data_IF_517951106785
#
_entry.id   IF_517951106785
#
_cell.length_a   1.000
_cell.length_b   1.000
_cell.length_c   1.000
_cell.angle_alpha   90.00
_cell.angle_beta   90.00
_cell.angle_gamma   90.00
#
_symmetry.space_group_name_H-M   'P 1'
#
loop_
_entity.id
_entity.type
_entity.pdbx_description
1 polymer ?
#
# COMPACT_ATOMS: atom_id res chain seq x y z
N UNK A 1 18.86 -3.40 23.84
CA UNK A 1 19.40 -4.01 22.76
C UNK A 1 20.44 -3.18 21.90
N UNK A 2 21.48 -3.54 21.66
CA UNK A 2 22.44 -2.56 20.59
C UNK A 2 21.76 -2.39 19.24
N UNK A 3 21.86 -0.99 18.71
CA UNK A 3 21.55 -0.63 17.62
C UNK A 3 22.87 -1.28 16.81
N UNK A 4 22.59 -1.92 15.38
CA UNK A 4 23.67 -2.01 14.51
C UNK A 4 23.67 -1.00 13.69
N UNK A 5 24.98 -0.69 13.71
CA UNK A 5 25.83 0.51 12.55
C UNK A 5 25.37 -0.37 11.06
N UNK A 6 24.91 0.45 10.03
CA UNK A 6 24.82 0.27 8.43
C UNK A 6 26.26 -0.33 8.36
N UNK A 7 27.43 0.03 8.68
CA UNK A 7 28.65 -0.54 8.66
C UNK A 7 29.31 -2.18 8.69
N UNK A 8 28.59 -2.39 9.82
CA UNK A 8 28.22 -3.59 11.10
C UNK A 8 27.36 -4.88 10.23
N UNK A 9 26.32 -4.14 9.21
CA UNK A 9 25.35 -4.49 9.15
C UNK A 9 26.19 -5.03 7.65
N UNK A 10 27.31 -4.57 6.57
CA UNK A 10 27.48 -4.74 5.55
C UNK A 10 28.55 -5.66 5.75
N UNK A 11 29.19 -5.39 6.78
CA UNK A 11 30.09 -6.80 6.95
C UNK A 11 29.68 -7.90 7.28
N UNK A 12 28.77 -8.10 8.14
CA UNK A 12 27.84 -9.13 8.41
C UNK A 12 27.72 -10.32 7.21
N UNK A 13 26.75 -9.11 6.11
CA UNK A 13 26.07 -9.79 5.08
C UNK A 13 27.19 -10.38 4.47
N UNK A 14 28.60 -10.20 4.68
CA UNK A 14 29.63 -10.70 4.13
C UNK A 14 30.26 -12.32 4.81
N UNK A 15 30.26 -12.60 5.68
CA UNK A 15 30.60 -12.96 6.36
C UNK A 15 29.68 -14.03 6.81
N UNK A 16 28.20 -14.00 7.21
CA UNK A 16 26.99 -15.39 6.98
C UNK A 16 27.41 -16.32 5.99
N UNK A 17 27.54 -15.90 4.46
CA UNK A 17 27.75 -16.68 3.66
C UNK A 17 29.29 -17.86 4.08
N UNK A 18 29.91 -17.27 4.15
CA UNK A 18 31.14 -17.68 4.89
C UNK A 18 31.22 -19.07 5.80
N UNK A 19 30.05 -18.86 6.63
CA UNK A 19 29.69 -20.09 7.33
C UNK A 19 29.00 -21.55 7.14
N UNK A 20 28.72 -21.27 5.32
CA UNK A 20 28.67 -22.48 4.69
C UNK A 20 29.95 -23.17 4.11
N UNK A 21 31.07 -22.82 4.29
CA UNK A 21 32.47 -23.15 3.83
C UNK A 21 32.34 -24.66 4.13
N UNK A 22 33.19 -25.17 3.30
CA UNK A 22 33.40 -26.91 3.31
C UNK A 22 34.70 -26.88 4.17
N UNK A 23 35.30 -25.70 5.15
CA UNK A 23 36.52 -25.75 5.65
C UNK A 23 36.32 -25.21 6.69
N UNK A 24 36.66 -26.68 7.65
CA UNK A 24 36.63 -26.26 9.36
C UNK A 24 37.16 -25.23 9.85
N UNK A 25 37.86 -24.56 9.22
CA UNK A 25 38.67 -23.70 9.64
C UNK A 25 38.54 -22.29 9.58
N UNK A 26 37.73 -22.04 8.31
CA UNK A 26 37.19 -21.28 7.59
C UNK A 26 35.89 -20.55 8.54
N UNK A 27 35.15 -21.37 8.57
CA UNK A 27 33.88 -21.42 9.89
C UNK A 27 34.13 -20.97 10.60
N UNK A 28 34.91 -21.40 11.65
CA UNK A 28 36.22 -20.98 12.74
C UNK A 28 36.13 -19.42 13.08
N UNK A 29 37.07 -19.05 11.95
CA UNK A 29 37.84 -18.00 12.01
C UNK A 29 36.63 -16.93 11.71
N UNK A 30 35.78 -17.34 10.47
CA UNK A 30 34.24 -16.81 10.22
C UNK A 30 33.38 -15.87 11.22
N UNK A 31 33.06 -17.40 12.17
CA UNK A 31 32.14 -17.08 13.50
C UNK A 31 32.93 -16.22 14.56
N UNK A 32 34.47 -16.09 14.69
CA UNK A 32 35.43 -15.18 15.32
C UNK A 32 35.30 -13.86 15.19
N UNK A 33 35.44 -14.14 13.89
CA UNK A 33 35.38 -12.39 12.86
C UNK A 33 33.79 -11.87 13.02
N UNK A 34 32.92 -12.90 13.37
CA UNK A 34 31.16 -11.89 13.39
C UNK A 34 31.17 -11.64 14.89
N UNK A 35 31.69 -12.77 15.94
CA UNK A 35 31.64 -11.81 17.05
C UNK A 35 32.23 -10.58 17.45
N UNK A 36 33.38 -10.56 16.80
CA UNK A 36 34.44 -9.57 17.20
C UNK A 36 33.73 -8.15 16.43
N UNK A 37 33.26 -8.40 15.72
CA UNK A 37 32.19 -7.46 14.73
C UNK A 37 30.93 -6.77 15.62
N UNK A 38 30.51 -7.63 16.20
CA UNK A 38 29.36 -7.50 17.23
C UNK A 38 29.99 -7.10 18.75
N UNK A 39 30.68 -7.34 18.93
CA UNK A 39 31.62 -7.08 20.28
C UNK A 39 32.39 -5.81 20.43
N UNK A 40 32.74 -5.15 19.10
CA UNK A 40 33.10 -3.56 18.81
C UNK A 40 32.27 -3.10 19.15
N UNK A 41 31.18 -3.32 19.06
CA UNK A 41 29.86 -1.94 19.55
C UNK A 41 29.08 -2.36 20.57
N UNK A 42 29.36 -2.99 21.80
CA UNK A 42 28.57 -3.80 22.24
C UNK A 42 27.49 -4.36 22.39
N UNK A 43 27.19 -5.12 21.22
CA UNK A 43 26.08 -6.07 20.16
C UNK A 43 26.51 -7.34 20.63
N UNK A 44 25.90 -8.15 20.76
CA UNK A 44 25.26 -9.50 20.67
C UNK A 44 24.77 -10.81 19.52
N UNK A 45 24.71 -11.28 19.53
CA UNK A 45 24.11 -12.15 18.33
C UNK A 45 22.15 -12.28 18.77
N UNK A 46 22.27 -11.74 19.52
CA UNK A 46 20.93 -11.68 20.05
C UNK A 46 20.16 -10.38 19.45
N UNK A 47 20.96 -9.16 19.21
CA UNK A 47 20.91 -8.20 18.57
C UNK A 47 20.82 -8.10 17.04
N UNK A 48 21.92 -9.51 16.36
CA UNK A 48 21.84 -9.57 15.08
C UNK A 48 20.59 -10.37 14.66
N UNK A 49 20.19 -11.49 15.66
CA UNK A 49 18.65 -11.62 15.65
C UNK A 49 17.63 -10.65 15.71
N UNK A 50 17.59 -10.37 16.23
CA UNK A 50 16.52 -8.52 15.97
C UNK A 50 16.78 -7.96 15.12
N UNK A 51 17.73 -7.65 14.65
CA UNK A 51 17.82 -7.00 13.60
C UNK A 51 17.25 -7.85 12.10
N UNK A 52 17.72 -8.96 12.09
CA UNK A 52 16.64 -9.85 11.00
C UNK A 52 15.59 -10.11 11.21
N UNK A 53 14.85 -9.96 12.33
CA UNK A 53 13.55 -10.20 12.47
C UNK A 53 12.79 -9.11 12.29
N UNK A 54 13.30 -7.87 12.38
CA UNK A 54 12.41 -6.52 12.13
C UNK A 54 11.44 -7.07 10.49
N UNK A 55 10.56 -6.46 10.51
CA UNK A 55 9.80 -6.66 9.03
C UNK A 55 10.03 -5.48 8.42
N UNK A 56 10.77 -5.84 7.60
CA UNK A 56 11.17 -4.55 6.47
C UNK A 56 9.80 -3.92 5.97
N UNK A 57 9.83 -2.83 6.83
CA UNK A 57 8.85 -1.77 6.26
C UNK A 57 8.72 -1.84 4.84
N UNK A 58 7.65 -2.46 4.35
CA UNK A 58 7.67 -2.26 2.79
C UNK A 58 7.56 -1.07 2.10
N UNK A 59 8.41 -0.88 1.22
CA UNK A 59 8.94 0.30 0.47
C UNK A 59 7.80 -0.14 -0.44
N UNK A 60 6.78 1.08 0.15
CA UNK A 60 5.84 1.64 -1.20
C UNK A 60 5.87 2.14 -2.41
N UNK A 61 6.28 0.92 -3.13
CA UNK A 61 6.50 1.00 -4.83
C UNK A 61 5.09 1.09 -5.31
N UNK A 62 4.72 2.43 -5.69
CA UNK A 62 3.38 2.46 -6.29
C UNK A 62 3.38 2.17 -7.48
N UNK A 63 2.88 0.70 -7.57
CA UNK A 63 3.12 -0.14 -8.59
C UNK A 63 1.67 0.47 -9.39
N UNK A 64 2.34 1.69 -10.61
CA UNK A 64 0.81 2.09 -11.72
C UNK A 64 1.09 0.73 -12.63
N UNK A 65 -0.04 0.12 -12.61
CA UNK A 65 -0.65 -1.07 -13.55
C UNK A 65 -0.99 -0.06 -14.69
N UNK A 66 -0.02 0.02 -16.28
CA UNK A 66 -0.57 -0.12 -17.51
C UNK A 66 -1.03 -1.54 -17.97
N UNK A 67 -1.73 -1.68 -18.17
CA UNK A 67 -2.75 -2.92 -19.10
C UNK A 67 -1.53 -3.00 -20.16
N UNK A 68 -0.49 -3.81 -20.05
CA UNK A 68 0.42 -4.07 -21.27
C UNK A 68 1.76 -3.82 -21.72
N UNK A 69 2.21 -3.86 -20.64
CA UNK A 69 4.00 -3.97 -21.30
C UNK A 69 5.35 -4.48 -20.32
N UNK A 70 6.00 -5.49 -20.20
CA UNK A 70 6.56 -5.28 -19.21
C UNK A 70 8.06 -4.67 -19.74
N UNK A 71 8.32 -3.36 -19.09
CA UNK A 71 9.72 -2.19 -19.26
C UNK A 71 10.38 -2.76 -18.06
N UNK A 72 11.78 -3.11 -18.94
CA UNK A 72 13.02 -3.35 -17.35
C UNK A 72 13.78 -2.32 -18.04
N UNK A 73 13.58 -0.90 -17.01
CA UNK A 73 14.27 0.29 -16.76
C UNK A 73 13.65 1.68 -17.51
N UNK A 74 13.38 2.24 -16.54
CA UNK A 74 12.90 3.68 -16.77
C UNK A 74 14.07 4.75 -15.97
N UNK A 75 14.49 5.64 -16.96
CA UNK A 75 15.20 6.87 -16.75
C UNK A 75 13.49 7.91 -17.11
N UNK A 76 13.58 8.15 -15.79
CA UNK A 76 12.61 9.31 -15.28
C UNK A 76 12.82 10.81 -15.69
N UNK A 77 11.94 11.50 -16.53
CA UNK A 77 11.50 12.59 -17.15
C UNK A 77 10.36 13.15 -16.26
N UNK A 78 10.56 14.18 -15.66
CA UNK A 78 9.46 14.43 -14.76
C UNK A 78 8.46 15.84 -16.06
N UNK A 79 7.49 15.39 -16.01
CA UNK A 79 6.44 16.70 -16.78
C UNK A 79 5.68 17.61 -15.61
N UNK A 80 6.08 18.73 -15.95
CA UNK A 80 5.46 19.37 -14.18
C UNK A 80 4.08 19.25 -13.92
N UNK A 81 4.04 18.99 -12.91
CA UNK A 81 2.40 18.81 -11.96
C UNK A 81 2.28 19.90 -11.75
N UNK A 82 1.02 20.26 -12.64
CA UNK A 82 0.31 21.14 -12.89
C UNK A 82 -0.16 21.09 -11.37
N UNK A 83 -0.64 22.54 -10.56
CA UNK A 83 -0.93 22.58 -9.11
C UNK A 83 -2.12 22.04 -9.03
N UNK A 84 -2.61 20.93 -8.13
CA UNK A 84 -3.80 20.90 -7.76
C UNK A 84 -5.21 21.72 -7.36
N UNK A 85 -6.25 22.13 -8.11
CA UNK A 85 -7.36 22.87 -8.04
C UNK A 85 -7.43 22.58 -7.03
N UNK A 86 -7.83 23.87 -6.17
CA UNK A 86 -7.69 24.25 -4.98
C UNK A 86 -9.30 23.52 -4.40
N UNK A 87 -9.41 22.87 -3.28
CA UNK A 87 -10.78 22.97 -2.43
C UNK A 87 -12.02 23.03 -3.33
N UNK A 88 -12.62 22.49 -3.97
CA UNK A 88 -14.16 22.88 -4.29
C UNK A 88 -14.80 22.02 -2.83
N UNK A 89 -15.42 23.11 -2.39
CA UNK A 89 -16.24 22.71 -1.14
C UNK A 89 -17.54 22.04 -1.55
N UNK A 90 -17.35 21.34 -2.24
CA UNK A 90 -18.15 20.19 -3.01
C UNK A 90 -19.46 19.77 -2.04
N UNK A 91 -20.88 19.96 -1.61
CA UNK A 91 -21.50 20.16 -0.60
C UNK A 91 -21.88 18.36 -0.26
N UNK A 92 -21.47 18.35 1.17
CA UNK A 92 -21.46 16.37 1.84
C UNK A 92 -22.95 16.64 1.84
N UNK A 93 -22.48 14.87 0.85
CA UNK A 93 -23.60 14.46 0.95
C UNK A 93 -24.06 13.72 2.28
N UNK A 94 -25.47 13.48 2.72
CA UNK A 94 -25.79 13.41 3.58
C UNK A 94 -25.45 11.40 3.32
N UNK A 95 -25.72 10.90 5.06
CA UNK A 95 -25.59 9.52 4.75
C UNK A 95 -26.75 8.94 4.57
N UNK A 96 -27.75 9.40 4.62
CA UNK A 96 -29.35 9.56 3.98
C UNK A 96 -29.10 9.20 2.36
N UNK A 97 -28.95 10.03 2.14
CA UNK A 97 -28.50 10.36 0.58
C UNK A 97 -27.37 9.21 0.12
N UNK A 98 -26.50 8.97 0.51
CA UNK A 98 -25.87 7.37 0.28
C UNK A 98 -26.52 6.48 0.39
N UNK A 99 -26.91 6.37 1.66
CA UNK A 99 -28.09 4.94 1.20
C UNK A 99 -28.55 4.83 0.86
N UNK A 100 -29.67 5.82 0.22
CA UNK A 100 -30.63 5.86 -1.16
C UNK A 100 -30.06 5.55 -2.22
N UNK A 101 -29.06 6.43 -2.58
CA UNK A 101 -28.10 6.32 -3.96
C UNK A 101 -27.96 5.07 -3.92
N UNK A 102 -27.01 4.53 -3.27
CA UNK A 102 -26.34 3.16 -3.16
C UNK A 102 -27.54 1.84 -3.41
N UNK A 103 -28.38 1.85 -2.47
CA UNK A 103 -29.37 0.75 -2.94
C UNK A 103 -30.28 0.60 -4.11
N UNK A 104 -30.53 1.76 -4.53
CA UNK A 104 -31.40 2.33 -5.96
C UNK A 104 -30.10 1.61 -6.98
N UNK A 105 -28.87 2.21 -6.75
CA UNK A 105 -27.49 1.75 -8.15
C UNK A 105 -27.53 0.10 -8.02
N UNK A 106 -27.79 -0.50 -6.55
CA UNK A 106 -27.46 -2.35 -6.64
C UNK A 106 -28.71 -2.91 -6.91
N UNK A 107 -29.96 -2.14 -7.12
CA UNK A 107 -31.08 -3.18 -7.15
C UNK A 107 -31.13 -3.60 -9.02
N UNK A 108 -30.48 -3.28 -9.56
CA UNK A 108 -30.28 -2.92 -10.89
C UNK A 108 -28.91 -3.89 -11.54
N UNK A 109 -28.48 -5.27 -12.32
CA UNK A 109 -27.55 -5.57 -12.27
C UNK A 109 -26.73 -4.78 -13.40
N UNK A 110 -26.85 -3.55 -13.60
CA UNK A 110 -25.87 -2.29 -14.55
C UNK A 110 -24.43 -2.84 -13.98
N UNK A 111 -24.07 -2.65 -12.88
CA UNK A 111 -22.68 -2.73 -12.60
C UNK A 111 -21.70 -3.53 -12.69
N UNK A 112 -20.80 -3.28 -12.84
CA UNK A 112 -19.61 -4.21 -13.17
C UNK A 112 -18.91 -4.63 -11.64
N UNK A 113 -18.45 -5.58 -11.50
CA UNK A 113 -17.43 -6.28 -10.17
C UNK A 113 -16.81 -5.25 -9.38
N UNK A 114 -16.04 -4.61 -10.16
CA UNK A 114 -15.55 -3.22 -9.27
C UNK A 114 -16.33 -2.48 -8.88
N UNK A 115 -17.30 -2.35 -9.44
CA UNK A 115 -18.24 -0.59 -9.21
C UNK A 115 -19.43 -1.29 -8.08
N UNK A 116 -19.60 -2.42 -8.56
CA UNK A 116 -20.47 -3.50 -7.47
C UNK A 116 -20.12 -3.40 -5.64
N UNK A 117 -19.15 -3.73 -5.85
CA UNK A 117 -17.94 -4.14 -4.55
C UNK A 117 -17.99 -2.58 -3.99
N UNK A 118 -17.67 -1.38 -4.91
CA UNK A 118 -17.51 -0.28 -4.57
C UNK A 118 -18.53 0.10 -3.52
N UNK A 119 -19.72 0.31 -4.27
CA UNK A 119 -21.25 0.36 -3.85
C UNK A 119 -21.83 -0.01 -2.63
N UNK A 120 -20.99 -1.57 -2.69
CA UNK A 120 -21.70 -2.30 -1.39
C UNK A 120 -20.74 -1.90 -0.31
N UNK A 121 -19.39 -1.08 -0.46
CA UNK A 121 -18.20 -0.88 0.74
C UNK A 121 -19.18 0.24 1.32
N UNK A 122 -19.47 1.28 0.11
CA UNK A 122 -19.80 2.49 0.85
C UNK A 122 -21.41 2.54 1.35
N UNK A 123 -22.71 1.32 0.87
CA UNK A 123 -23.74 1.30 1.85
C UNK A 123 -22.89 0.40 3.38
N UNK A 124 -22.52 -0.51 3.15
CA UNK A 124 -22.29 -0.86 4.36
C UNK A 124 -21.43 -0.02 5.43
N UNK A 125 -20.47 1.04 5.09
CA UNK A 125 -19.81 2.05 5.66
C UNK A 125 -21.38 3.38 6.12
N UNK A 126 -21.68 3.92 5.44
CA UNK A 126 -22.97 4.24 5.60
C UNK A 126 -24.07 4.29 6.48
N UNK A 127 -24.49 2.29 6.29
CA UNK A 127 -25.05 1.94 7.59
C UNK A 127 -24.69 1.74 9.13
N UNK A 128 -23.06 1.44 9.36
CA UNK A 128 -22.30 1.43 10.78
C UNK A 128 -22.17 2.56 11.27
N UNK A 129 -21.80 3.37 10.04
CA UNK A 129 -21.26 5.20 10.37
C UNK A 129 -22.21 6.18 11.12
N UNK A 130 -23.44 6.17 10.91
CA UNK A 130 -24.43 6.94 11.04
C UNK A 130 -24.33 8.03 11.20
N UNK A 131 -24.38 9.01 12.10
CA UNK A 131 -23.68 10.82 12.22
C UNK A 131 -22.35 10.99 11.68
N UNK A 132 -22.04 10.05 12.15
CA UNK A 132 -20.06 10.05 12.01
C UNK A 132 -19.90 9.53 10.18
N UNK A 133 -20.78 9.13 9.67
CA UNK A 133 -20.17 8.79 8.86
C UNK A 133 -20.15 10.08 7.27
N UNK A 134 -19.16 9.93 6.71
CA UNK A 134 -18.52 10.94 5.94
C UNK A 134 -17.95 10.34 4.78
N UNK A 135 -18.23 11.35 3.33
CA UNK A 135 -17.66 10.74 1.86
C UNK A 135 -16.77 11.86 1.66
N UNK A 136 -15.22 11.12 0.83
CA UNK A 136 -14.51 12.18 0.32
C UNK A 136 -14.78 12.45 -0.64
N UNK A 137 -14.50 13.93 -1.13
CA UNK A 137 -14.67 14.67 -2.41
C UNK A 137 -14.82 13.29 -4.26
N UNK A 138 -14.03 12.83 -3.83
CA UNK A 138 -13.36 11.62 -4.86
C UNK A 138 -14.24 10.70 -4.69
N UNK A 139 -14.89 9.92 -4.00
CA UNK A 139 -16.20 9.41 -3.39
C UNK A 139 -17.50 10.01 -3.62
N UNK A 140 -17.61 11.43 -3.35
CA UNK A 140 -19.01 11.85 -4.10
C UNK A 140 -18.66 12.00 -5.84
N UNK A 141 -17.64 12.57 -6.20
CA UNK A 141 -17.49 12.33 -7.82
C UNK A 141 -17.99 11.11 -8.40
N UNK A 142 -17.48 10.00 -7.52
CA UNK A 142 -17.27 8.73 -8.27
C UNK A 142 -19.21 8.31 -8.26
N UNK A 143 -19.90 8.75 -6.62
CA UNK A 143 -20.77 8.14 -6.84
C UNK A 143 -22.11 8.73 -7.78
N UNK A 144 -21.22 10.02 -7.85
CA UNK A 144 -22.53 10.88 -9.25
C UNK A 144 -22.38 10.57 -10.76
N UNK A 145 -21.42 10.08 -10.95
CA UNK A 145 -21.20 10.02 -12.11
C UNK A 145 -21.56 8.12 -12.44
N UNK A 146 -22.03 7.08 -11.03
CA UNK A 146 -22.34 6.34 -11.71
C UNK A 146 -23.68 6.43 -11.87
N UNK A 147 -24.39 7.34 -10.66
CA UNK A 147 -26.14 8.09 -10.77
C UNK A 147 -26.17 8.37 -11.96
N UNK A 148 -25.36 9.64 -12.83
CA UNK A 148 -25.45 10.12 -13.98
C UNK A 148 -25.69 8.55 -15.05
N UNK A 149 -24.58 7.82 -15.23
CA UNK A 149 -24.64 6.79 -15.82
C UNK A 149 -25.91 5.73 -15.95
N UNK A 150 -26.24 5.29 -14.80
CA UNK A 150 -27.35 4.64 -14.02
C UNK A 150 -28.32 5.36 -14.88
N UNK A 151 -28.83 6.38 -14.76
CA UNK A 151 -29.60 7.11 -15.48
C UNK A 151 -29.91 7.25 -17.12
N UNK A 152 -29.20 7.38 -17.26
CA UNK A 152 -28.82 7.59 -19.32
C UNK A 152 -28.63 6.04 -19.43
N UNK A 153 -28.78 4.63 -19.06
CA UNK A 153 -28.98 3.33 -18.93
C UNK A 153 -30.52 3.37 -18.74
N UNK A 154 -31.22 4.00 -17.98
CA UNK A 154 -32.47 3.54 -17.60
C UNK A 154 -33.25 4.80 -18.70
N UNK A 155 -32.79 5.41 -19.26
CA UNK A 155 -33.48 6.32 -20.48
C UNK A 155 -33.18 5.68 -21.78
N UNK A 156 -32.16 4.83 -21.71
CA UNK A 156 -31.61 4.00 -23.08
C UNK A 156 -32.40 3.16 -23.23
N UNK A 157 -33.52 2.10 -21.96
CA UNK A 157 -33.97 0.85 -22.28
C UNK A 157 -35.44 0.62 -21.62
N UNK A 158 -36.06 2.09 -21.32
CA UNK A 158 -37.43 2.75 -20.94
C UNK A 158 -37.97 3.05 -22.00
#
# INVERSE_FOLDING_TARGET
MAELDTKTIKRLRKLLPMLTSDQPGEVLATVAAILRALSGKGASIHDLVAALGRPRKPRVIERIVYRDRIVVEERIVYRDREEAPKELVGAAMSADEVLKTTRMLLADAFLNDREHGFVCNMLARAECGGDRFAITPRQFIWLQELTVRHREMEAAYG
#
